data_IF_861380983474
#
_entry.id   IF_861380983474
#
_cell.length_a   1.000
_cell.length_b   1.000
_cell.length_c   1.000
_cell.angle_alpha   90.00
_cell.angle_beta   90.00
_cell.angle_gamma   90.00
#
_symmetry.space_group_name_H-M   'P 1'
#
loop_
_entity.id
_entity.type
_entity.pdbx_description
1 polymer ?
#
# COMPACT_ATOMS: atom_id res chain seq x y z
N UNK A 1 9.67 -8.72 -88.50
CA UNK A 1 9.36 -7.63 -87.62
C UNK A 1 9.30 -7.54 -86.26
N UNK A 2 10.08 -7.56 -85.69
CA UNK A 2 11.22 -6.42 -84.74
C UNK A 2 10.21 -5.75 -84.00
N UNK A 3 9.77 -5.68 -82.91
CA UNK A 3 11.33 -5.41 -81.52
C UNK A 3 10.91 -6.31 -80.45
N UNK A 4 12.29 -6.97 -79.73
CA UNK A 4 12.80 -6.30 -78.97
C UNK A 4 12.14 -5.32 -78.10
N UNK A 5 12.53 -5.62 -76.68
CA UNK A 5 13.22 -6.15 -75.40
C UNK A 5 12.45 -5.47 -73.98
N UNK A 6 12.75 -6.32 -73.04
CA UNK A 6 12.21 -5.77 -71.53
C UNK A 6 12.69 -6.56 -70.64
N UNK A 7 14.03 -7.44 -70.25
CA UNK A 7 13.77 -7.15 -68.75
C UNK A 7 13.04 -7.86 -67.41
N UNK A 8 13.12 -8.93 -67.03
CA UNK A 8 12.71 -10.05 -65.78
C UNK A 8 13.31 -8.88 -64.74
N UNK A 9 11.93 -8.82 -63.60
CA UNK A 9 12.48 -8.59 -61.65
C UNK A 9 11.79 -8.37 -61.38
N UNK A 10 11.78 -9.69 -60.33
CA UNK A 10 10.77 -9.59 -58.89
C UNK A 10 10.88 -8.49 -57.94
N UNK A 11 9.59 -8.20 -57.92
CA UNK A 11 9.69 -7.16 -56.79
C UNK A 11 8.97 -8.17 -56.00
N UNK A 12 9.67 -8.80 -55.06
CA UNK A 12 9.58 -9.01 -53.47
C UNK A 12 8.97 -8.26 -52.49
N UNK A 13 8.12 -8.77 -51.54
CA UNK A 13 8.49 -8.12 -50.20
C UNK A 13 9.31 -6.87 -49.96
N UNK A 14 8.09 -5.55 -49.53
CA UNK A 14 8.31 -4.70 -48.72
C UNK A 14 7.50 -4.91 -47.48
N UNK A 15 7.93 -5.61 -46.79
CA UNK A 15 7.78 -5.69 -45.21
C UNK A 15 8.21 -4.41 -44.96
N UNK A 16 6.92 -3.78 -44.40
CA UNK A 16 7.35 -2.27 -43.45
C UNK A 16 8.21 -2.86 -42.35
N UNK A 17 9.29 -2.87 -42.22
CA UNK A 17 10.17 -2.64 -41.28
C UNK A 17 10.01 -1.81 -39.74
N UNK A 18 8.83 -1.97 -39.32
CA UNK A 18 8.75 -0.96 -37.76
C UNK A 18 9.94 -1.23 -37.31
N UNK A 19 10.67 -0.13 -36.75
CA UNK A 19 11.66 -0.19 -36.44
C UNK A 19 11.28 0.13 -34.77
N UNK A 20 11.15 -0.91 -34.06
CA UNK A 20 10.34 -0.64 -32.53
C UNK A 20 11.93 0.53 -32.37
N UNK A 21 11.36 2.14 -32.06
CA UNK A 21 12.42 2.79 -31.40
C UNK A 21 12.02 2.43 -30.08
N UNK A 22 12.85 1.56 -29.12
CA UNK A 22 13.17 1.30 -28.16
C UNK A 22 14.24 1.78 -27.30
N UNK A 23 13.68 3.51 -27.76
CA UNK A 23 14.36 4.47 -26.97
C UNK A 23 14.67 4.09 -25.71
N UNK A 24 15.80 3.66 -25.25
CA UNK A 24 16.46 3.40 -23.79
C UNK A 24 16.29 5.03 -23.77
N UNK A 25 14.84 4.70 -23.02
CA UNK A 25 14.66 6.40 -21.73
C UNK A 25 16.18 6.25 -20.67
N UNK A 26 16.72 7.20 -20.53
CA UNK A 26 17.39 7.27 -19.88
C UNK A 26 17.13 8.23 -18.66
N UNK A 27 17.31 7.31 -17.58
CA UNK A 27 16.39 7.50 -15.82
C UNK A 27 17.28 9.18 -15.96
N UNK A 28 18.21 9.75 -16.46
CA UNK A 28 18.43 10.84 -15.96
C UNK A 28 17.64 11.85 -16.46
N UNK A 29 16.32 11.78 -16.93
CA UNK A 29 15.52 13.03 -16.88
C UNK A 29 14.29 13.16 -16.43
N UNK A 30 14.04 11.99 -15.15
CA UNK A 30 12.87 11.95 -14.08
C UNK A 30 12.62 13.55 -13.52
N UNK A 31 12.02 14.21 -13.14
CA UNK A 31 12.02 15.38 -12.47
C UNK A 31 11.30 15.03 -11.15
N UNK A 32 10.34 13.72 -11.10
CA UNK A 32 9.46 13.02 -10.22
C UNK A 32 8.93 12.23 -10.04
N UNK A 33 7.81 11.66 -9.19
CA UNK A 33 6.96 10.50 -9.39
C UNK A 33 5.59 11.41 -8.58
N UNK A 34 4.29 10.94 -9.74
CA UNK A 34 2.92 11.69 -9.13
C UNK A 34 1.90 10.17 -8.57
N UNK A 35 1.06 10.13 -7.77
CA UNK A 35 0.36 9.31 -7.40
C UNK A 35 -1.07 10.10 -7.61
N UNK A 36 -1.64 9.01 -8.16
CA UNK A 36 -3.13 9.11 -8.66
C UNK A 36 -4.14 8.21 -8.26
N UNK A 37 -4.98 8.14 -7.45
CA UNK A 37 -6.06 7.78 -6.93
C UNK A 37 -7.09 7.88 -7.12
N UNK A 38 -8.03 6.86 -7.23
CA UNK A 38 -9.64 6.85 -7.69
C UNK A 38 -10.32 6.35 -6.72
N UNK A 39 -11.41 6.44 -5.61
CA UNK A 39 -12.10 5.80 -5.17
C UNK A 39 -13.52 5.50 -5.31
N UNK A 40 -13.93 4.31 -5.83
CA UNK A 40 -14.98 4.11 -6.28
C UNK A 40 -15.07 4.34 -7.42
N UNK A 41 -15.18 3.38 -8.12
CA UNK A 41 -15.40 2.52 -9.37
C UNK A 41 -16.49 3.30 -10.90
N UNK A 42 -17.34 4.15 -10.44
CA UNK A 42 -17.97 4.22 -10.78
C UNK A 42 -18.25 5.26 -11.87
N UNK A 43 -17.29 6.33 -11.86
CA UNK A 43 -16.79 7.66 -12.81
C UNK A 43 -15.31 7.60 -12.63
N UNK A 44 -14.38 7.48 -13.78
CA UNK A 44 -13.01 7.51 -13.59
C UNK A 44 -11.99 9.08 -13.20
N UNK A 45 -12.49 9.53 -12.09
CA UNK A 45 -12.48 10.65 -11.86
C UNK A 45 -11.25 10.31 -10.85
N UNK A 46 -10.42 10.42 -11.27
CA UNK A 46 -9.02 10.43 -10.61
C UNK A 46 -8.76 11.52 -10.18
N UNK A 47 -8.94 11.25 -8.98
CA UNK A 47 -8.40 12.73 -7.90
C UNK A 47 -6.89 12.85 -7.83
N UNK A 48 -6.68 13.76 -7.08
CA UNK A 48 -5.33 14.64 -6.84
C UNK A 48 -5.26 14.40 -5.59
N UNK A 49 -3.92 13.78 -5.02
CA UNK A 49 -3.46 13.17 -3.73
C UNK A 49 -4.59 14.52 -2.66
N UNK A 50 -3.79 15.51 -2.54
CA UNK A 50 -4.40 16.88 -2.30
C UNK A 50 -6.26 17.11 -2.05
N UNK A 51 -6.56 16.58 -2.83
CA UNK A 51 -8.43 16.75 -2.61
C UNK A 51 -8.54 15.27 -2.19
N UNK A 52 -8.41 14.25 -1.28
CA UNK A 52 -8.58 13.01 -0.51
C UNK A 52 -8.79 13.69 1.01
N UNK A 53 -9.89 13.14 1.76
CA UNK A 53 -10.02 13.62 3.34
C UNK A 53 -8.79 12.36 3.55
N UNK A 54 -9.14 12.70 5.11
CA UNK A 54 -7.73 12.36 5.75
C UNK A 54 -7.46 10.93 6.14
N UNK A 55 -8.78 10.52 6.29
CA UNK A 55 -8.96 9.09 5.51
C UNK A 55 -8.09 8.29 4.84
N UNK A 56 -8.82 8.68 3.64
CA UNK A 56 -8.35 8.43 2.34
C UNK A 56 -6.50 8.53 1.99
N UNK A 57 -6.39 9.87 2.52
CA UNK A 57 -4.55 10.00 2.84
C UNK A 57 -3.75 8.80 3.47
N UNK A 58 -4.37 8.54 4.57
CA UNK A 58 -3.97 7.77 5.53
C UNK A 58 -3.56 6.72 5.06
N UNK A 59 -5.13 5.92 4.37
CA UNK A 59 -5.12 4.55 3.75
C UNK A 59 -4.63 4.29 2.75
N UNK A 60 -4.27 5.40 1.86
CA UNK A 60 -3.59 5.45 0.59
C UNK A 60 -1.96 5.32 1.15
N UNK A 61 -1.37 5.94 2.41
CA UNK A 61 0.12 5.67 2.51
C UNK A 61 0.61 4.03 3.13
N UNK A 62 -0.64 3.77 4.44
CA UNK A 62 -0.46 2.63 4.43
C UNK A 62 -0.43 1.71 3.38
N UNK A 63 -1.23 1.62 2.12
CA UNK A 63 -1.11 0.69 1.14
C UNK A 63 0.25 1.12 0.65
N UNK A 64 0.85 1.92 0.34
CA UNK A 64 2.04 2.54 -0.58
C UNK A 64 3.21 1.62 0.66
N UNK A 65 2.96 1.71 1.62
CA UNK A 65 3.56 1.13 2.54
C UNK A 65 4.00 0.05 2.56
N UNK A 66 2.49 -0.99 2.76
CA UNK A 66 2.62 -2.31 2.56
C UNK A 66 3.19 -2.74 1.41
N UNK A 67 2.47 -1.98 0.06
CA UNK A 67 3.24 -2.53 -1.20
C UNK A 67 4.89 -2.56 -1.24
N UNK A 68 5.63 -1.57 -0.75
CA UNK A 68 6.77 -1.38 -0.41
C UNK A 68 7.48 -2.87 0.44
N UNK A 69 6.84 -2.86 1.39
CA UNK A 69 7.24 -4.14 2.69
C UNK A 69 7.29 -5.25 1.75
N UNK A 70 6.07 -5.55 0.89
CA UNK A 70 6.30 -6.93 -0.04
C UNK A 70 6.89 -7.00 -0.70
N UNK A 71 7.46 -5.91 -1.62
CA UNK A 71 8.79 -5.58 -2.60
C UNK A 71 9.76 -6.23 -1.02
N UNK A 72 10.04 -5.45 -0.54
CA UNK A 72 11.90 -5.56 0.00
C UNK A 72 11.15 -5.44 1.87
N UNK A 73 11.01 -6.76 1.98
CA UNK A 73 10.88 -7.03 3.43
C UNK A 73 11.88 -6.55 4.57
N UNK A 74 11.30 -5.82 5.92
CA UNK A 74 12.53 -5.13 6.77
C UNK A 74 12.00 -7.16 7.85
N UNK A 75 12.99 -7.18 8.97
CA UNK A 75 12.94 -8.04 9.80
C UNK A 75 11.69 -7.85 10.78
N UNK A 76 11.83 -6.20 11.14
CA UNK A 76 10.42 -6.48 11.93
C UNK A 76 9.98 -4.24 11.25
N UNK A 77 8.33 -4.17 11.69
CA UNK A 77 7.93 -3.02 11.63
C UNK A 77 7.22 -2.52 12.47
N UNK A 78 7.04 -1.30 13.33
CA UNK A 78 6.54 -0.53 14.12
C UNK A 78 5.41 0.32 13.52
N UNK A 79 4.48 -0.23 13.92
CA UNK A 79 3.22 0.99 13.79
C UNK A 79 2.67 1.69 14.55
N UNK A 80 2.42 3.23 14.49
CA UNK A 80 1.98 3.88 15.98
C UNK A 80 1.04 4.17 15.08
N UNK A 81 -0.02 3.93 16.03
CA UNK A 81 -1.68 4.66 15.95
C UNK A 81 -1.91 4.96 14.60
N UNK A 82 -2.17 3.71 13.68
CA UNK A 82 -2.04 4.03 11.69
C UNK A 82 -3.52 3.98 11.42
N UNK A 83 -4.20 3.63 12.84
CA UNK A 83 -5.67 3.24 11.96
C UNK A 83 -6.83 4.04 13.21
N UNK A 84 -5.67 5.83 13.51
CA UNK A 84 -6.69 7.22 14.51
C UNK A 84 -7.66 7.08 13.19
N UNK A 85 -7.26 7.44 11.82
CA UNK A 85 -7.85 8.26 10.65
C UNK A 85 -9.09 7.47 10.27
N UNK A 86 -8.58 5.73 10.46
CA UNK A 86 -9.85 4.93 9.46
C UNK A 86 -10.84 4.89 9.85
N UNK A 87 -12.27 4.49 8.84
CA UNK A 87 -13.17 3.87 9.47
C UNK A 87 -12.94 2.53 9.58
N UNK A 88 -13.91 1.70 10.73
CA UNK A 88 -14.05 0.10 11.27
C UNK A 88 -14.07 -0.65 10.20
N UNK A 89 -14.47 -0.45 8.69
CA UNK A 89 -13.99 -1.04 7.57
C UNK A 89 -12.72 -1.69 7.23
N UNK A 90 -12.15 0.10 7.03
CA UNK A 90 -10.80 0.15 6.43
C UNK A 90 -9.84 -0.85 7.75
N UNK A 91 -9.84 -0.33 9.06
CA UNK A 91 -9.48 -1.10 10.08
C UNK A 91 -9.11 -2.40 10.10
N UNK A 92 -10.22 -2.99 9.64
CA UNK A 92 -10.68 -4.68 9.63
C UNK A 92 -9.45 -4.95 8.57
N UNK A 93 -9.76 -4.29 7.77
CA UNK A 93 -9.01 -5.07 6.33
C UNK A 93 -7.72 -4.47 6.40
N UNK A 94 -7.18 -3.46 7.37
CA UNK A 94 -5.08 -3.40 7.27
C UNK A 94 -5.18 -4.31 8.41
N UNK A 95 -5.78 -4.95 9.57
CA UNK A 95 -5.87 -5.75 10.38
C UNK A 95 -5.34 -7.38 10.28
N UNK A 96 -6.17 -7.79 9.08
CA UNK A 96 -6.16 -8.82 8.24
C UNK A 96 -5.02 -9.13 7.63
N UNK A 97 -4.51 -7.68 6.28
CA UNK A 97 -3.61 -7.53 5.84
C UNK A 97 -1.85 -7.59 6.76
N UNK A 98 -2.34 -7.03 8.08
CA UNK A 98 -0.86 -7.16 8.81
C UNK A 98 -1.27 -8.40 9.09
N UNK A 99 -1.72 -9.47 9.93
CA UNK A 99 -2.30 -10.69 9.93
C UNK A 99 -1.73 -11.48 8.90
N UNK A 100 -1.74 -11.58 7.83
CA UNK A 100 -1.29 -12.06 6.87
C UNK A 100 0.23 -11.84 6.40
N UNK A 101 0.81 -10.58 6.76
CA UNK A 101 3.05 -10.30 6.27
C UNK A 101 3.02 -10.71 7.78
N UNK A 102 1.96 -10.83 9.30
CA UNK A 102 3.31 -11.25 10.31
C UNK A 102 3.67 -12.65 9.91
N UNK A 103 3.43 -13.40 9.32
CA UNK A 103 3.88 -14.93 8.92
C UNK A 103 4.94 -15.10 8.41
N UNK A 104 5.88 -13.33 7.76
CA UNK A 104 7.01 -13.16 7.10
C UNK A 104 7.83 -11.68 8.02
N UNK A 105 7.30 -11.14 8.70
CA UNK A 105 8.06 -10.34 9.37
C UNK A 105 7.45 -9.82 10.64
N UNK A 106 7.78 -9.31 11.42
CA UNK A 106 7.31 -9.19 12.86
C UNK A 106 6.69 -7.95 12.95
N UNK A 107 5.56 -7.77 13.50
CA UNK A 107 4.93 -6.25 13.92
C UNK A 107 4.51 -6.15 15.25
N UNK A 108 4.68 -5.25 15.65
CA UNK A 108 4.28 -4.38 16.47
C UNK A 108 3.45 -3.26 16.18
N UNK A 109 2.33 -2.98 16.86
CA UNK A 109 1.22 -2.18 16.80
C UNK A 109 0.46 -1.41 17.94
N UNK A 110 1.15 0.07 18.02
CA UNK A 110 -0.11 0.38 19.16
C UNK A 110 -1.10 1.39 18.49
N UNK A 111 -2.19 1.07 19.13
CA UNK A 111 -3.62 0.82 18.75
C UNK A 111 -4.56 1.75 20.13
N UNK A 112 -5.72 2.03 19.74
CA UNK A 112 -6.68 2.04 20.52
C UNK A 112 -8.21 2.00 19.78
N UNK A 113 -7.77 0.87 18.68
CA UNK A 113 -8.61 0.54 18.74
C UNK A 113 -9.20 -0.96 17.87
N UNK A 114 -10.31 -1.56 18.74
CA UNK A 114 -10.69 -2.79 18.87
C UNK A 114 -10.08 -3.90 17.74
N UNK A 115 -10.38 -3.48 16.37
CA UNK A 115 -10.27 -3.98 15.50
C UNK A 115 -8.54 -5.07 15.09
N UNK A 116 -7.44 -3.99 15.57
CA UNK A 116 -6.02 -4.41 15.43
C UNK A 116 -5.53 -6.11 16.84
N UNK A 117 -6.49 -5.55 18.09
CA UNK A 117 -6.43 -6.54 18.74
C UNK A 117 -6.98 -7.37 18.12
N UNK A 118 -8.11 -7.77 17.67
CA UNK A 118 -8.99 -8.82 17.10
C UNK A 118 -7.97 -10.32 16.70
N UNK A 119 -7.09 -9.83 16.05
CA UNK A 119 -5.74 -10.33 15.36
C UNK A 119 -4.41 -10.69 16.03
N UNK A 120 -4.05 -9.72 16.72
CA UNK A 120 -2.57 -9.57 17.40
C UNK A 120 -2.45 -10.92 18.31
N UNK A 121 -1.16 -11.35 18.21
CA UNK A 121 -0.82 -13.06 18.84
C UNK A 121 -0.37 -12.71 20.45
N UNK A 122 -0.11 -11.67 20.58
CA UNK A 122 0.39 -10.52 22.01
C UNK A 122 0.05 -9.24 22.47
N UNK A 123 -0.31 -9.45 23.64
CA UNK A 123 -0.51 -7.94 24.10
C UNK A 123 0.04 -7.45 25.44
N UNK A 124 0.75 -5.84 24.81
CA UNK A 124 1.43 -5.41 26.09
C UNK A 124 0.55 -3.95 26.55
N UNK A 125 0.31 -3.87 27.58
CA UNK A 125 0.06 -2.89 28.69
C UNK A 125 0.72 -1.83 28.91
N UNK A 126 0.88 -0.44 28.61
CA UNK A 126 1.61 0.59 29.62
C UNK A 126 0.41 1.43 30.66
N UNK A 127 1.50 1.35 31.69
CA UNK A 127 0.70 1.81 32.76
C UNK A 127 1.49 2.83 33.82
N UNK A 128 0.96 4.13 33.62
CA UNK A 128 1.58 4.97 34.17
C UNK A 128 1.14 5.24 35.65
N UNK A 129 2.01 5.02 36.74
CA UNK A 129 1.95 5.63 38.32
C UNK A 129 3.06 6.11 39.02
N UNK A 130 2.89 6.43 39.68
CA UNK A 130 4.03 7.04 40.68
C UNK A 130 5.00 8.08 39.80
N UNK A 131 4.42 8.95 38.68
CA UNK A 131 5.40 9.57 37.80
C UNK A 131 6.10 8.55 36.98
N UNK A 132 6.02 7.05 36.91
CA UNK A 132 7.03 5.84 36.07
C UNK A 132 5.60 5.35 35.01
N UNK A 133 6.33 5.33 34.09
CA UNK A 133 5.58 4.05 32.64
C UNK A 133 6.42 2.53 33.39
N UNK A 134 5.26 1.58 32.85
CA UNK A 134 5.46 0.34 33.48
C UNK A 134 5.18 -0.21 32.16
N UNK A 135 5.80 -1.37 31.76
CA UNK A 135 4.97 -2.21 30.92
C UNK A 135 4.83 -3.60 31.08
N UNK A 136 3.74 -4.25 30.78
CA UNK A 136 3.65 -5.83 31.25
C UNK A 136 2.76 -6.38 30.32
N UNK A 137 3.46 -7.71 29.72
CA UNK A 137 2.10 -8.54 29.44
C UNK A 137 0.59 -8.37 29.75
N UNK A 138 -0.30 -8.53 29.00
CA UNK A 138 -1.61 -8.27 29.40
C UNK A 138 -2.30 -9.77 28.49
N UNK A 139 -3.66 -9.87 29.11
CA UNK A 139 -4.37 -11.10 28.05
C UNK A 139 -5.41 -10.17 26.99
N UNK A 140 -6.30 -10.94 26.35
CA UNK A 140 -6.50 -10.24 25.58
C UNK A 140 -7.93 -9.32 25.68
N UNK A 141 -8.21 -10.18 26.97
CA UNK A 141 -9.65 -9.83 27.44
C UNK A 141 -9.44 -8.47 28.19
N UNK A 142 -7.87 -8.33 28.98
CA UNK A 142 -8.13 -6.66 29.78
C UNK A 142 -7.41 -5.94 28.70
N UNK A 143 -6.95 -6.25 27.49
CA UNK A 143 -6.54 -5.01 26.53
C UNK A 143 -7.39 -4.92 25.68
N UNK A 144 -9.04 -5.92 25.21
CA UNK A 144 -9.85 -5.18 24.89
C UNK A 144 -11.06 -4.39 25.58
N UNK A 145 -10.79 -4.44 27.52
CA UNK A 145 -11.93 -3.68 28.54
C UNK A 145 -11.24 -2.47 28.26
N UNK A 146 -9.97 -2.62 28.16
CA UNK A 146 -9.08 -0.96 28.30
C UNK A 146 -9.40 -0.27 26.64
N UNK A 147 -9.93 -0.85 25.45
CA UNK A 147 -9.92 -0.43 24.41
C UNK A 147 -11.48 0.42 24.43
N UNK A 148 -12.21 -0.41 25.09
CA UNK A 148 -13.88 -0.68 25.32
C UNK A 148 -14.00 0.45 26.24
N UNK A 149 -13.76 0.52 27.82
CA UNK A 149 -13.27 1.53 28.65
C UNK A 149 -13.14 2.56 28.48
N UNK A 150 -12.31 3.43 27.14
CA UNK A 150 -12.28 4.40 26.29
C UNK A 150 -13.27 4.76 25.22
N UNK A 151 -14.35 3.83 25.22
CA UNK A 151 -15.22 4.71 24.14
C UNK A 151 -16.27 6.18 25.02
N UNK A 152 -16.02 6.95 24.47
CA UNK A 152 -16.62 8.17 25.28
C UNK A 152 -18.26 7.77 25.11
N UNK A 153 -19.28 7.49 26.06
CA UNK A 153 -20.22 8.06 26.19
C UNK A 153 -21.01 8.56 25.57
#
# INVERSE_FOLDING_TARGET
>A
MQTQDGAAANAREEAEDVEDDEGHVSIENYIGVSISVSFNSKFDEQQRVEQLSGGQKSLCAIALILAIQKCDPAPFYLFDEIDANLDSQYRTAVASMIKTLSSKAQFICTTFRPEMLQVADKFYGVMFSNKVSTVSEINREEAMNFVEGQQPR
#
